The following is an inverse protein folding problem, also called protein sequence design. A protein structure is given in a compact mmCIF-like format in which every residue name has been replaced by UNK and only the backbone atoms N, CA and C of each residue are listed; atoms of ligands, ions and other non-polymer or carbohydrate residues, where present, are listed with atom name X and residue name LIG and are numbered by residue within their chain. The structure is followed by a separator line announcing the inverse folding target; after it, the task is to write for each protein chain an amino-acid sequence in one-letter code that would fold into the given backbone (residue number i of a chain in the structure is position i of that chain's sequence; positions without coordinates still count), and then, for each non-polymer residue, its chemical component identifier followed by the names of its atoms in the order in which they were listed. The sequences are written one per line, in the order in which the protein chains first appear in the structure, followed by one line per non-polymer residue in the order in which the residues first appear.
data_IF_342505293377
#
_entry.id   IF_342505293377
#
_cell.length_a   1.000
_cell.length_b   1.000
_cell.length_c   1.000
_cell.angle_alpha   90.00
_cell.angle_beta   90.00
_cell.angle_gamma   90.00
#
_symmetry.space_group_name_H-M   'P 1'
#
loop_
_entity.id
_entity.type
_entity.pdbx_description
1 polymer ?
#
# COMPACT_ATOMS: atom_id res chain seq x y z
N UNK A 1 23.93 1.99 15.44
CA UNK A 1 25.50 1.03 15.95
C UNK A 1 24.92 -0.51 16.57
N UNK A 2 25.47 -1.44 16.57
CA UNK A 2 25.82 -2.43 17.32
C UNK A 2 26.67 -2.48 18.50
N UNK A 3 26.68 -2.41 19.71
CA UNK A 3 27.91 -2.23 20.42
C UNK A 3 27.77 -3.77 21.47
N UNK A 4 28.96 -4.09 21.25
CA UNK A 4 29.06 -5.20 22.41
C UNK A 4 29.83 -4.55 23.36
N UNK A 5 29.19 -4.98 24.54
CA UNK A 5 29.69 -4.65 26.28
C UNK A 5 30.29 -5.42 27.27
N UNK A 6 31.31 -5.83 27.23
CA UNK A 6 31.86 -6.94 28.21
C UNK A 6 31.51 -7.60 29.47
N UNK A 7 30.96 -5.73 30.07
CA UNK A 7 29.80 -5.77 31.22
C UNK A 7 28.66 -6.80 31.46
N UNK A 8 28.10 -6.42 30.01
CA UNK A 8 26.50 -6.89 29.70
C UNK A 8 26.24 -8.49 29.13
N UNK A 9 27.42 -8.71 28.73
CA UNK A 9 27.38 -10.15 28.03
C UNK A 9 26.62 -10.12 27.12
N UNK A 10 25.72 -9.57 26.73
CA UNK A 10 24.83 -9.67 25.38
C UNK A 10 25.04 -8.12 24.75
N UNK A 11 24.72 -8.08 23.48
CA UNK A 11 24.70 -7.50 22.37
C UNK A 11 23.75 -6.43 22.35
N UNK A 12 24.14 -4.62 22.25
CA UNK A 12 23.11 -3.63 22.43
C UNK A 12 23.13 -3.50 21.07
N UNK A 13 21.96 -2.41 20.46
CA UNK A 13 21.80 -1.16 19.43
C UNK A 13 21.85 0.09 19.80
N UNK A 14 22.67 0.81 19.58
CA UNK A 14 22.44 2.36 19.75
C UNK A 14 21.91 2.95 18.57
N UNK A 15 21.16 3.78 18.46
CA UNK A 15 20.64 4.45 17.56
C UNK A 15 21.09 5.93 17.30
N UNK A 16 20.45 6.49 16.46
CA UNK A 16 20.88 8.18 15.88
C UNK A 16 19.96 9.34 16.89
N UNK A 17 18.69 8.18 17.57
CA UNK A 17 17.98 9.23 18.27
C UNK A 17 18.45 8.83 20.13
N UNK A 18 18.79 8.15 20.26
CA UNK A 18 19.64 7.52 21.60
C UNK A 18 20.97 8.78 21.31
N UNK A 19 21.61 8.60 20.94
CA UNK A 19 22.75 9.65 20.70
C UNK A 19 22.35 10.65 20.80
N UNK A 20 21.38 11.63 19.88
CA UNK A 20 21.30 12.70 20.42
C UNK A 20 20.21 12.92 21.46
N UNK A 21 19.48 12.29 22.08
CA UNK A 21 19.07 12.36 23.77
C UNK A 21 20.19 12.36 24.69
N UNK A 22 20.93 11.54 24.61
CA UNK A 22 22.19 11.64 25.31
C UNK A 22 22.85 13.12 25.33
N UNK A 23 23.63 13.24 23.82
CA UNK A 23 24.30 14.66 24.07
C UNK A 23 23.20 15.89 24.46
N UNK A 24 22.05 16.20 23.96
CA UNK A 24 20.59 16.91 23.98
C UNK A 24 20.37 17.13 25.27
N UNK A 25 20.07 16.17 25.94
CA UNK A 25 19.17 15.92 26.67
C UNK A 25 19.93 15.41 28.25
N UNK A 26 20.52 14.73 27.80
CA UNK A 26 21.79 14.14 29.24
C UNK A 26 22.91 15.12 29.56
N UNK A 27 23.13 15.83 28.43
CA UNK A 27 24.30 16.33 28.27
C UNK A 27 25.44 15.82 28.65
N UNK A 28 25.62 14.18 27.84
CA UNK A 28 27.10 13.55 27.71
C UNK A 28 28.34 14.38 27.23
N UNK A 29 29.41 14.15 27.55
CA UNK A 29 30.42 14.35 27.32
C UNK A 29 30.71 13.37 25.77
N UNK A 30 31.09 14.23 24.44
CA UNK A 30 31.36 13.56 23.14
C UNK A 30 32.52 12.45 23.73
N UNK A 31 32.81 12.24 24.57
CA UNK A 31 34.29 11.15 24.75
C UNK A 31 33.26 10.47 26.08
N UNK A 32 32.11 9.95 26.11
CA UNK A 32 31.67 9.10 27.29
C UNK A 32 31.34 7.42 26.28
N UNK A 33 31.04 6.70 27.27
CA UNK A 33 31.30 5.43 26.54
C UNK A 33 29.74 5.10 26.00
N UNK A 34 29.52 4.76 24.92
CA UNK A 34 28.12 4.42 24.36
C UNK A 34 27.83 3.03 24.73
N UNK A 35 28.32 2.01 25.45
CA UNK A 35 27.60 0.86 26.05
C UNK A 35 26.37 0.98 26.79
N UNK A 36 26.60 1.84 27.76
CA UNK A 36 25.06 2.66 28.82
C UNK A 36 24.10 2.66 28.42
N UNK A 37 24.65 3.52 26.58
CA UNK A 37 22.89 4.30 25.75
C UNK A 37 22.45 2.79 24.76
N UNK A 38 22.92 1.43 24.72
CA UNK A 38 22.74 0.52 24.08
C UNK A 38 21.11 0.12 24.43
N UNK A 39 20.39 -0.34 23.39
CA UNK A 39 19.26 -0.98 24.12
C UNK A 39 19.17 -2.19 23.97
N UNK A 40 18.87 -3.06 25.22
CA UNK A 40 18.89 -4.39 25.47
C UNK A 40 17.52 -4.92 26.00
N UNK A 41 16.95 -6.15 25.73
CA UNK A 41 17.52 -7.28 24.70
C UNK A 41 17.45 -6.60 22.92
N UNK A 42 18.11 -7.27 22.20
CA UNK A 42 18.10 -7.06 20.74
C UNK A 42 16.59 -7.31 20.68
N UNK A 43 15.88 -6.91 19.77
CA UNK A 43 14.66 -7.38 18.92
C UNK A 43 15.45 -8.05 17.80
N UNK A 44 15.15 -9.68 17.57
CA UNK A 44 15.79 -9.73 16.05
C UNK A 44 14.67 -10.68 15.55
N UNK A 45 14.95 -10.86 14.33
CA UNK A 45 14.48 -12.21 13.09
C UNK A 45 15.49 -12.88 12.89
N UNK A 46 14.76 -14.01 11.60
CA UNK A 46 16.07 -14.43 11.31
C UNK A 46 15.64 -14.63 9.61
N UNK A 47 16.57 -14.86 8.93
CA UNK A 47 16.86 -14.42 7.50
C UNK A 47 15.77 -15.52 6.60
N UNK A 48 15.59 -16.53 7.35
CA UNK A 48 14.37 -17.00 6.50
C UNK A 48 13.08 -16.82 6.92
N UNK A 49 12.48 -15.71 8.08
CA UNK A 49 11.16 -15.22 8.41
C UNK A 49 10.86 -14.14 7.23
N UNK A 50 9.69 -14.24 6.84
CA UNK A 50 9.01 -13.31 5.95
C UNK A 50 9.12 -11.87 6.69
N UNK A 51 9.19 -11.00 5.61
CA UNK A 51 9.98 -9.55 5.77
C UNK A 51 8.70 -8.89 6.38
N UNK A 52 7.39 -9.60 6.47
CA UNK A 52 6.05 -8.66 7.37
C UNK A 52 6.47 -9.24 8.97
N UNK A 53 6.77 -10.55 8.98
CA UNK A 53 7.24 -10.69 10.66
C UNK A 53 8.62 -9.26 11.02
N UNK A 54 9.16 -8.54 10.44
CA UNK A 54 10.07 -7.97 11.05
C UNK A 54 9.01 -6.80 11.00
N UNK A 55 8.21 -6.54 10.15
CA UNK A 55 7.20 -4.92 10.16
C UNK A 55 6.62 -4.85 11.59
N UNK A 56 5.76 -6.82 11.74
CA UNK A 56 5.29 -6.56 13.46
C UNK A 56 6.05 -6.23 14.24
N UNK A 57 7.11 -6.47 14.31
CA UNK A 57 7.90 -6.78 15.21
C UNK A 57 8.90 -5.29 15.93
N UNK A 58 8.76 -4.57 14.60
CA UNK A 58 9.16 -3.07 14.47
C UNK A 58 7.84 -2.25 15.26
N UNK A 59 6.76 -2.67 14.79
CA UNK A 59 5.46 -1.68 15.14
C UNK A 59 4.59 -2.29 16.55
N UNK A 60 5.09 -3.61 17.33
CA UNK A 60 4.34 -3.96 18.46
C UNK A 60 5.62 -3.43 19.18
N UNK A 61 7.25 -3.53 19.01
CA UNK A 61 8.21 -3.01 20.33
C UNK A 61 7.86 -1.56 19.49
N UNK A 62 7.40 0.02 18.63
CA UNK A 62 7.48 0.95 18.65
C UNK A 62 9.44 1.10 18.66
N UNK A 63 9.87 0.07 17.65
CA UNK A 63 11.09 0.30 17.16
C UNK A 63 11.26 0.13 15.53
N UNK A 64 12.51 1.05 14.97
CA UNK A 64 12.79 1.48 13.79
C UNK A 64 13.76 0.13 13.41
N UNK A 65 14.38 -0.40 13.95
CA UNK A 65 14.97 -1.17 13.41
C UNK A 65 15.63 -3.02 14.11
N UNK A 66 15.34 -3.64 13.33
CA UNK A 66 15.57 -5.06 14.25
C UNK A 66 16.86 -5.60 13.82
N UNK A 67 17.41 -6.77 14.42
CA UNK A 67 18.73 -7.27 14.50
C UNK A 67 18.42 -8.59 13.06
N UNK A 68 19.00 -9.25 11.94
CA UNK A 68 18.94 -9.82 11.21
C UNK A 68 19.88 -11.28 11.87
N UNK A 69 19.09 -12.34 11.88
CA UNK A 69 20.17 -13.61 12.28
C UNK A 69 20.37 -14.56 11.24
N UNK A 70 21.51 -15.15 10.79
CA UNK A 70 21.51 -16.12 9.52
C UNK A 70 21.97 -17.12 10.46
N UNK A 71 21.79 -18.39 10.21
CA UNK A 71 22.70 -19.79 11.23
C UNK A 71 22.69 -19.22 12.62
N UNK A 72 21.86 -18.46 13.25
CA UNK A 72 22.55 -18.42 14.77
C UNK A 72 24.08 -17.04 14.64
N UNK A 73 24.05 -16.31 13.42
CA UNK A 73 25.57 -15.40 13.38
C UNK A 73 24.09 -14.28 12.84
N UNK A 74 24.56 -12.61 13.28
CA UNK A 74 23.96 -12.06 13.30
C UNK A 74 24.51 -11.33 11.41
N UNK A 75 23.79 -11.25 10.84
CA UNK A 75 23.87 -11.28 9.26
C UNK A 75 24.07 -9.86 9.10
N UNK A 76 22.91 -8.89 9.77
CA UNK A 76 22.55 -7.67 9.81
C UNK A 76 21.52 -6.59 10.66
N UNK A 77 21.14 -5.73 9.59
CA UNK A 77 19.91 -4.97 10.87
C UNK A 77 18.95 -4.42 9.59
N UNK A 78 17.52 -4.95 9.82
CA UNK A 78 16.61 -3.90 8.83
C UNK A 78 15.76 -3.20 9.56
N UNK A 79 15.84 -1.81 8.45
CA UNK A 79 14.99 -0.44 9.25
C UNK A 79 13.29 -1.07 8.75
N UNK A 80 12.89 0.01 9.27
CA UNK A 80 11.51 0.39 8.86
C UNK A 80 11.21 0.54 7.66
N UNK A 81 12.38 2.03 7.30
CA UNK A 81 11.62 2.67 5.89
C UNK A 81 12.75 1.46 4.77
N UNK A 82 13.59 0.04 5.02
CA UNK A 82 13.58 -0.88 3.88
C UNK A 82 12.76 -1.41 3.82
N UNK A 83 12.11 -2.00 4.95
CA UNK A 83 10.72 -2.95 4.73
C UNK A 83 9.60 -1.94 4.03
N UNK A 84 9.32 -1.08 4.13
CA UNK A 84 8.14 -0.25 3.50
C UNK A 84 8.67 0.26 2.34
N UNK A 85 9.83 0.33 2.46
CA UNK A 85 10.58 0.90 0.30
C UNK A 85 10.45 -0.82 -0.20
N UNK A 86 10.68 -1.89 0.38
CA UNK A 86 10.03 -3.13 -0.54
C UNK A 86 8.93 -3.34 -0.46
N UNK A 87 7.94 -3.28 0.40
CA UNK A 87 6.77 -3.37 0.61
C UNK A 87 5.36 -2.10 -0.75
N UNK A 88 6.17 -0.88 -0.44
CA UNK A 88 5.71 -0.14 -1.34
C UNK A 88 6.43 0.06 -2.86
N UNK A 89 7.07 -0.64 -3.15
CA UNK A 89 7.98 -0.40 -4.69
C UNK A 89 7.25 -0.97 -5.26
N UNK A 90 6.14 -2.32 -5.21
CA UNK A 90 5.47 -3.15 -6.08
C UNK A 90 4.10 -2.26 -6.22
N UNK A 91 3.59 -1.85 -5.20
CA UNK A 91 1.97 -1.03 -5.03
C UNK A 91 2.65 0.69 -6.09
N UNK A 92 3.76 1.18 -5.28
CA UNK A 92 4.25 2.13 -5.75
C UNK A 92 4.46 2.30 -7.36
N UNK A 93 4.64 1.51 -7.68
CA UNK A 93 5.10 1.06 -9.30
C UNK A 93 3.61 0.80 -9.97
N UNK A 94 2.58 0.31 -9.79
CA UNK A 94 1.21 0.55 -10.25
C UNK A 94 0.64 1.45 -10.15
N UNK A 95 1.24 2.55 -9.02
CA UNK A 95 0.25 3.58 -8.92
C UNK A 95 0.73 4.82 -9.64
N UNK A 96 2.16 4.57 -10.39
CA UNK A 96 2.78 5.57 -11.15
C UNK A 96 2.50 4.99 -12.51
N UNK A 97 2.16 3.61 -12.84
CA UNK A 97 1.99 3.72 -14.47
C UNK A 97 0.62 3.72 -14.63
N UNK A 98 -0.66 4.22 -13.51
CA UNK A 98 -1.95 4.45 -13.44
C UNK A 98 -1.42 6.01 -13.69
N UNK A 99 -0.95 6.83 -12.79
CA UNK A 99 -0.93 8.54 -12.92
C UNK A 99 -0.05 8.78 -14.49
N UNK A 100 0.44 7.75 -14.88
CA UNK A 100 0.92 8.51 -16.60
C UNK A 100 0.54 7.43 -17.20
N UNK A 101 -0.62 6.76 -17.01
CA UNK A 101 -1.42 6.10 -18.33
C UNK A 101 -2.26 7.58 -18.91
N UNK A 102 -2.22 7.52 -20.33
CA UNK A 102 -3.02 8.07 -21.31
C UNK A 102 -3.85 8.05 -22.35
N UNK A 103 -4.07 6.33 -21.85
CA UNK A 103 -5.00 5.64 -22.77
C UNK A 103 -5.17 4.55 -21.99
N UNK A 104 -6.51 4.00 -21.90
CA UNK A 104 -7.92 2.59 -21.36
C UNK A 104 -6.36 1.16 -21.50
N UNK A 105 -5.70 1.26 -22.49
CA UNK A 105 -4.53 -0.22 -22.66
C UNK A 105 -3.76 -0.12 -21.31
N UNK A 106 -3.17 1.89 -21.41
CA UNK A 106 -2.25 2.25 -20.30
C UNK A 106 -2.93 2.06 -18.85
N UNK A 107 -3.93 2.24 -18.79
CA UNK A 107 -4.24 1.41 -17.14
C UNK A 107 -4.70 -0.17 -17.48
N UNK A 108 -5.52 -0.50 -18.30
CA UNK A 108 -5.09 -2.08 -17.86
C UNK A 108 -3.68 -3.15 -18.06
N UNK A 109 -2.69 -2.46 -18.39
CA UNK A 109 -1.79 -2.90 -18.43
C UNK A 109 -1.19 -2.75 -16.94
N UNK A 110 -1.37 -1.78 -16.31
CA UNK A 110 -0.84 -1.51 -15.02
C UNK A 110 -1.98 -2.00 -14.08
N UNK A 111 -3.17 -2.72 -14.45
CA UNK A 111 -3.65 -3.22 -13.30
C UNK A 111 -3.73 -4.97 -13.45
N UNK A 112 -2.96 -4.99 -14.73
CA UNK A 112 -2.01 -6.51 -14.36
C UNK A 112 -1.54 -6.79 -13.65
N UNK A 113 -0.68 -6.27 -13.32
CA UNK A 113 -0.12 -6.25 -11.95
C UNK A 113 -0.46 -6.76 -10.65
N UNK A 114 -1.52 -6.25 -10.60
CA UNK A 114 -1.83 -6.67 -8.87
C UNK A 114 -2.46 -7.86 -8.55
N UNK A 115 -2.75 -8.88 -9.18
CA UNK A 115 -2.84 -10.47 -8.55
C UNK A 115 -1.52 -10.89 -8.43
N UNK A 116 -0.38 -10.21 -9.26
CA UNK A 116 1.10 -10.63 -8.52
C UNK A 116 0.96 -10.13 -7.30
N UNK A 117 1.18 -8.35 -7.28
CA UNK A 117 1.15 -8.15 -5.96
C UNK A 117 0.37 -8.63 -5.18
N UNK A 118 -0.60 -8.50 -4.95
CA UNK A 118 -1.12 -9.95 -3.72
C UNK A 118 -0.54 -11.29 -3.50
N UNK A 119 -0.91 -11.69 -4.20
CA UNK A 119 -0.20 -13.25 -4.43
C UNK A 119 1.45 -13.16 -3.34
N UNK A 120 2.51 -12.30 -3.97
CA UNK A 120 3.87 -12.26 -3.38
C UNK A 120 3.15 -11.92 -1.89
N UNK A 121 2.39 -10.30 -2.01
CA UNK A 121 2.50 -9.94 -0.54
C UNK A 121 1.52 -10.90 0.79
N UNK A 122 0.99 -11.67 0.10
CA UNK A 122 0.68 -12.89 1.09
C UNK A 122 1.38 -14.22 1.57
N UNK A 123 2.29 -14.52 0.29
CA UNK A 123 2.83 -14.99 0.59
C UNK A 123 3.95 -15.00 1.21
N UNK A 124 3.96 -13.42 1.53
CA UNK A 124 5.51 -12.92 2.14
C UNK A 124 4.60 -12.63 4.09
N UNK A 125 3.03 -13.05 4.63
CA UNK A 125 3.05 -13.20 5.48
C UNK A 125 1.85 -12.00 5.88
N UNK A 126 1.57 -11.24 4.66
CA UNK A 126 0.51 -9.82 4.87
C UNK A 126 -0.79 -10.27 5.07
N UNK A 127 -1.34 -9.72 6.28
CA UNK A 127 -2.59 -9.80 6.36
C UNK A 127 -3.72 -9.81 6.10
N UNK A 128 -4.68 -10.44 5.26
CA UNK A 128 -5.57 -10.47 4.40
C UNK A 128 -6.97 -8.62 4.99
N UNK A 129 -6.76 -8.41 5.88
CA UNK A 129 -7.79 -7.07 5.97
C UNK A 129 -6.51 -5.68 5.35
N UNK A 130 -5.07 -5.71 5.70
CA UNK A 130 -4.09 -5.00 5.09
C UNK A 130 -4.33 -5.29 3.55
N UNK A 131 -3.97 -6.09 2.80
CA UNK A 131 -4.01 -6.64 1.56
C UNK A 131 -5.26 -6.04 0.80
N UNK A 132 -6.77 -6.12 1.73
CA UNK A 132 -7.90 -5.49 1.33
C UNK A 132 -7.79 -3.87 1.51
N UNK A 133 -7.31 -4.00 1.92
CA UNK A 133 -7.04 -1.94 1.61
C UNK A 133 -6.19 -1.21 1.04
N UNK A 134 -5.32 -2.10 0.62
CA UNK A 134 -4.45 -1.88 -0.21
C UNK A 134 -4.86 -1.75 -1.91
N UNK A 135 -5.52 -2.77 -1.76
CA UNK A 135 -6.60 -3.68 -3.38
C UNK A 135 -7.10 -1.84 -3.16
N UNK A 136 -8.17 -2.18 -2.57
CA UNK A 136 -9.35 -0.90 -2.56
C UNK A 136 -8.87 0.39 -3.09
N UNK A 137 -7.41 0.40 -2.45
CA UNK A 137 -6.88 1.96 -2.59
C UNK A 137 -6.52 1.78 -4.25
N UNK A 138 -6.47 0.76 -4.66
CA UNK A 138 -5.05 0.65 -6.14
C UNK A 138 -6.77 0.71 -7.01
N UNK A 139 -7.99 -0.40 -6.43
CA UNK A 139 -9.02 -0.44 -7.25
C UNK A 139 -9.63 0.91 -7.27
N UNK A 140 -9.53 1.73 -6.94
CA UNK A 140 -10.52 3.37 -6.88
C UNK A 140 -9.63 3.77 -7.77
N UNK A 141 -8.27 3.94 -7.34
CA UNK A 141 -7.09 4.50 -8.59
C UNK A 141 -7.30 4.52 -10.21
N UNK A 142 -7.64 3.24 -10.32
CA UNK A 142 -8.03 2.43 -11.46
C UNK A 142 -9.38 3.07 -12.24
N UNK A 143 -9.65 2.79 -11.43
CA UNK A 143 -11.57 3.24 -11.53
C UNK A 143 -11.55 5.20 -11.79
N UNK A 144 -10.66 6.04 -10.70
CA UNK A 144 -10.53 7.16 -11.19
C UNK A 144 -9.85 7.84 -12.31
N UNK A 145 -8.89 7.19 -13.37
CA UNK A 145 -8.32 7.40 -13.86
C UNK A 145 -8.71 6.77 -15.21
N UNK A 146 -9.71 5.64 -15.45
CA UNK A 146 -10.67 5.35 -16.55
C UNK A 146 -11.68 6.29 -16.64
N UNK A 147 -12.17 6.95 -15.44
CA UNK A 147 -13.12 7.90 -15.29
C UNK A 147 -12.54 9.52 -16.13
N UNK A 148 -11.49 9.64 -15.13
CA UNK A 148 -11.09 10.69 -15.99
C UNK A 148 -10.84 10.65 -17.50
N UNK A 149 -10.55 9.79 -17.93
CA UNK A 149 -9.58 9.08 -19.25
C UNK A 149 -11.22 9.49 -20.32
N UNK A 150 -12.00 9.32 -19.64
CA UNK A 150 -13.46 9.67 -20.74
C UNK A 150 -14.34 10.71 -20.30
N UNK A 151 -13.59 10.93 -19.47
CA UNK A 151 -15.03 12.67 -19.16
C UNK A 151 -14.01 13.79 -19.50
N UNK A 152 -14.68 14.80 -19.62
CA UNK A 152 -13.87 15.96 -19.98
C UNK A 152 -13.61 16.65 -18.67
N UNK A 153 -13.00 17.85 -17.97
CA UNK A 153 -12.99 18.04 -16.92
C UNK A 153 -14.28 18.80 -16.35
N UNK A 154 -15.05 19.74 -18.17
CA UNK A 154 -16.17 20.49 -17.36
C UNK A 154 -17.51 19.53 -16.75
N UNK A 155 -17.03 17.90 -17.36
CA UNK A 155 -18.51 17.33 -17.12
C UNK A 155 -17.87 16.28 -15.92
N UNK A 156 -16.89 16.13 -15.32
CA UNK A 156 -16.17 15.74 -14.31
C UNK A 156 -16.59 16.05 -12.70
N UNK A 157 -17.26 18.02 -12.99
CA UNK A 157 -17.14 18.65 -12.22
C UNK A 157 -19.15 18.69 -11.81
N UNK A 158 -19.83 18.18 -12.73
CA UNK A 158 -20.93 18.08 -12.86
C UNK A 158 -21.56 16.57 -12.56
N UNK A 159 -20.57 15.44 -11.83
CA UNK A 159 -21.14 14.20 -11.62
C UNK A 159 -20.40 13.57 -10.58
N UNK A 160 -20.57 12.46 -9.86
CA UNK A 160 -20.12 11.89 -8.61
C UNK A 160 -19.90 10.00 -8.97
N UNK A 161 -19.12 9.79 -9.39
CA UNK A 161 -18.93 8.41 -9.56
C UNK A 161 -18.97 7.48 -8.19
N UNK A 162 -20.14 6.78 -7.79
CA UNK A 162 -20.23 6.06 -6.59
C UNK A 162 -19.79 4.39 -7.21
N UNK A 163 -19.00 4.03 -5.98
CA UNK A 163 -18.52 2.94 -6.01
C UNK A 163 -19.37 1.68 -4.70
N UNK A 164 -19.96 0.58 -5.05
CA UNK A 164 -20.73 0.07 -4.11
C UNK A 164 -20.36 -1.22 -4.01
N UNK A 165 -21.06 -2.02 -3.26
CA UNK A 165 -20.88 -3.87 -3.14
C UNK A 165 -19.96 -3.66 -2.34
N UNK A 166 -18.83 -4.92 -2.33
CA UNK A 166 -18.13 -5.45 -1.84
C UNK A 166 -16.84 -4.34 -1.95
N UNK A 167 -16.77 -3.58 -3.14
CA UNK A 167 -15.77 -2.46 -2.83
C UNK A 167 -15.84 -1.43 -2.50
N UNK A 168 -16.81 -1.09 -2.59
CA UNK A 168 -17.79 0.16 -1.45
C UNK A 168 -17.24 -0.29 -0.23
N UNK A 169 -17.23 -1.07 0.40
CA UNK A 169 -17.23 -1.75 1.76
C UNK A 169 -15.66 -1.69 1.76
N UNK A 170 -14.57 -1.67 0.54
CA UNK A 170 -13.45 -2.51 0.97
C UNK A 170 -12.79 -3.63 1.57
N UNK A 171 -14.18 -4.36 1.03
CA UNK A 171 -13.98 -6.43 1.13
C UNK A 171 -13.34 -6.93 0.23
N UNK A 172 -12.88 -6.48 -0.91
CA UNK A 172 -12.09 -7.45 -2.18
C UNK A 172 -10.63 -7.23 -1.79
N UNK A 173 -10.52 -8.96 -2.00
CA UNK A 173 -9.51 -8.96 -2.37
C UNK A 173 -9.13 -9.48 -3.79
N UNK A 174 -9.83 -9.79 -3.98
CA UNK A 174 -9.83 -10.46 -5.95
C UNK A 174 -11.13 -9.56 -6.30
N UNK A 175 -10.65 -9.24 -7.69
CA UNK A 175 -11.99 -8.55 -8.50
C UNK A 175 -12.86 -9.11 -8.85
N UNK A 176 -14.22 -8.71 -8.12
CA UNK A 176 -15.80 -9.08 -8.35
C UNK A 176 -15.97 -8.46 -9.54
N UNK A 177 -17.47 -8.51 -9.69
CA UNK A 177 -18.32 -7.84 -10.09
C UNK A 177 -18.47 -6.41 -10.30
N UNK A 178 -18.59 -5.56 -10.71
CA UNK A 178 -19.16 -4.11 -11.28
C UNK A 178 -20.37 -3.92 -10.09
N UNK A 179 -20.09 -3.15 -9.09
CA UNK A 179 -21.11 -2.13 -8.29
C UNK A 179 -20.70 -0.91 -8.19
N UNK A 180 -21.61 0.06 -9.23
CA UNK A 180 -21.39 1.28 -9.11
C UNK A 180 -22.87 2.32 -9.77
N UNK A 181 -22.82 3.55 -9.31
CA UNK A 181 -23.49 4.59 -9.83
C UNK A 181 -22.72 5.64 -10.30
N UNK A 182 -24.00 6.50 -10.71
CA UNK A 182 -23.43 7.77 -10.77
C UNK A 182 -24.71 9.14 -10.21
N UNK A 183 -23.71 10.29 -9.47
CA UNK A 183 -24.85 11.16 -9.31
C UNK A 183 -24.73 12.09 -10.31
N UNK A 184 -25.67 12.83 -10.29
CA UNK A 184 -25.43 13.82 -12.03
C UNK A 184 -26.18 15.03 -11.21
N UNK A 185 -25.13 16.73 -11.66
CA UNK A 185 -25.65 17.48 -10.88
C UNK A 185 -27.31 18.14 -11.88
N UNK A 186 -28.11 18.81 -10.98
CA UNK A 186 -29.43 19.36 -11.41
C UNK A 186 -28.44 20.21 -12.48
N UNK A 187 -29.49 19.81 -13.92
CA UNK A 187 -29.56 20.37 -14.99
C UNK A 187 -28.95 20.33 -16.05
N UNK A 188 -27.82 19.57 -15.63
CA UNK A 188 -26.29 19.00 -16.51
C UNK A 188 -26.78 18.48 -17.67
N UNK A 189 -26.83 18.42 -18.33
CA UNK A 189 -27.04 17.68 -19.55
C UNK A 189 -25.44 18.10 -20.74
N UNK A 190 -25.18 16.85 -21.31
CA UNK A 190 -24.23 16.08 -21.49
C UNK A 190 -23.99 15.31 -22.53
N UNK A 191 -24.78 15.20 -23.78
CA UNK A 191 -24.92 14.43 -24.64
C UNK A 191 -24.30 12.93 -24.87
N UNK A 192 -23.12 13.27 -24.76
CA UNK A 192 -22.16 11.94 -24.50
C UNK A 192 -21.55 10.80 -23.54
N UNK A 193 -22.53 11.61 -22.08
CA UNK A 193 -22.74 10.96 -20.82
C UNK A 193 -23.03 9.49 -20.96
N UNK A 194 -23.90 9.14 -21.95
CA UNK A 194 -24.27 8.08 -21.72
C UNK A 194 -23.22 6.53 -22.56
N UNK A 195 -22.61 7.90 -23.70
CA UNK A 195 -21.63 6.42 -24.59
C UNK A 195 -20.00 6.51 -23.40
N UNK A 196 -20.20 7.88 -22.72
CA UNK A 196 -19.22 7.60 -21.45
C UNK A 196 -19.00 6.74 -20.44
N UNK A 197 -20.39 6.27 -20.03
CA UNK A 197 -20.49 5.51 -18.76
C UNK A 197 -20.82 3.91 -19.67
N UNK A 198 -21.09 4.02 -20.55
CA UNK A 198 -21.04 2.11 -21.24
C UNK A 198 -19.46 2.38 -21.79
N UNK A 199 -18.68 2.96 -22.14
CA UNK A 199 -16.95 2.76 -21.89
C UNK A 199 -16.47 2.36 -20.82
N UNK A 200 -16.73 3.27 -20.04
CA UNK A 200 -16.40 2.98 -18.89
C UNK A 200 -17.07 1.86 -17.86
N UNK A 201 -18.17 0.51 -18.43
CA UNK A 201 -18.17 -0.21 -17.61
C UNK A 201 -17.20 -1.30 -18.68
N UNK A 202 -17.55 -0.97 -19.81
CA UNK A 202 -16.32 -1.74 -20.87
C UNK A 202 -15.08 -2.15 -20.85
N UNK A 203 -14.52 -0.51 -20.27
CA UNK A 203 -13.28 -0.81 -19.24
C UNK A 203 -13.03 -1.32 -18.49
N UNK A 204 -13.82 -1.40 -17.72
CA UNK A 204 -13.66 -1.66 -16.20
C UNK A 204 -13.77 -3.38 -16.54
N UNK A 205 -14.69 -3.71 -17.56
CA UNK A 205 -14.64 -5.41 -17.50
C UNK A 205 -13.34 -5.85 -18.13
N UNK A 206 -12.32 -4.92 -19.06
CA UNK A 206 -11.02 -5.36 -19.42
C UNK A 206 -10.25 -5.45 -18.08
N UNK A 207 -10.38 -4.35 -17.79
CA UNK A 207 -9.08 -4.82 -16.10
C UNK A 207 -9.98 -5.49 -15.55
N UNK A 208 -10.56 -6.69 -15.78
CA UNK A 208 -11.27 -7.63 -15.17
C UNK A 208 -12.20 -7.59 -14.10
N UNK A 209 -12.76 -6.75 -14.00
CA UNK A 209 -13.82 -6.96 -13.31
C UNK A 209 -15.36 -6.73 -14.07
N UNK A 210 -15.72 -8.04 -14.31
CA UNK A 210 -16.99 -8.54 -15.40
C UNK A 210 -18.26 -7.70 -14.84
N UNK A 211 -19.15 -7.86 -15.79
CA UNK A 211 -20.70 -6.68 -15.22
C UNK A 211 -21.22 -7.09 -13.90
N UNK A 212 -22.04 -6.63 -13.68
CA UNK A 212 -23.06 -7.10 -12.22
C UNK A 212 -24.45 -7.77 -12.33
N UNK A 213 -24.32 -8.56 -12.09
CA UNK A 213 -25.73 -9.77 -12.62
C UNK A 213 -26.61 -9.02 -12.03
N UNK A 214 -26.97 -8.12 -11.17
CA UNK A 214 -28.19 -7.40 -10.84
C UNK A 214 -28.03 -5.76 -11.92
N UNK A 215 -27.30 -5.72 -12.29
CA UNK A 215 -26.98 -4.72 -13.05
C UNK A 215 -27.19 -3.31 -12.67
N UNK A 216 -26.49 -3.40 -11.31
CA UNK A 216 -26.45 -2.03 -10.36
C UNK A 216 -24.77 -1.26 -11.35
N UNK A 217 -24.85 -1.05 -12.11
CA UNK A 217 -23.89 -0.12 -13.18
C UNK A 217 -24.41 1.20 -13.66
N UNK A 218 -23.18 2.30 -13.37
CA UNK A 218 -23.27 3.11 -14.22
C UNK A 218 -23.57 3.42 -15.60
N UNK A 219 -23.67 2.26 -16.28
CA UNK A 219 -24.99 2.37 -17.83
C UNK A 219 -26.02 1.89 -17.82
N UNK A 220 -26.85 1.81 -16.92
CA UNK A 220 -28.20 1.17 -16.75
C UNK A 220 -28.95 2.50 -15.97
N UNK A 221 -30.13 2.63 -16.88
CA UNK A 221 -30.92 4.00 -16.63
C UNK A 221 -31.68 4.37 -15.25
N UNK A 222 -31.52 3.67 -14.62
CA UNK A 222 -31.20 3.30 -13.25
C UNK A 222 -30.45 3.45 -12.06
N UNK A 223 -29.55 3.66 -12.35
CA UNK A 223 -27.94 4.30 -11.50
C UNK A 223 -26.95 4.81 -12.36
#
# INVERSE_FOLDING_TARGET
LLVEDPQHGEPGIVTRTDLLEALALQQLALASPVGPLANRPLVSVRSEDVLFQALVAMTERHIERVVVHDNGRMAGTLGMAEVLSHYASHSHLISLRLARADTLEQVADAAQGMPRLVRTLHAQGARIPYLMELVSALNSRIMGRIFELLLPASARDQVCLLVMGSEGRREQLLKTDQDNALIVADGFDWPELVDAMDGFSDALARVGYPPCPGGVMVNRAHW
#
